data_IF_271692880749
#
_entry.id   IF_271692880749
#
_cell.length_a   1.000
_cell.length_b   1.000
_cell.length_c   1.000
_cell.angle_alpha   90.00
_cell.angle_beta   90.00
_cell.angle_gamma   90.00
#
_symmetry.space_group_name_H-M   'P 1'
#
loop_
_entity.id
_entity.type
_entity.pdbx_description
1 polymer ?
#
# COMPACT_ATOMS: atom_id res chain seq x y z
N UNK A 1 -18.26 -29.23 -15.84
CA UNK A 1 -16.88 -28.69 -15.88
C UNK A 1 -17.47 -27.25 -15.34
N UNK A 2 -17.26 -27.43 -13.87
CA UNK A 2 -17.34 -25.88 -13.17
C UNK A 2 -16.59 -24.75 -13.82
N UNK A 3 -16.87 -23.82 -14.07
CA UNK A 3 -15.95 -22.24 -14.07
C UNK A 3 -15.82 -22.13 -13.42
N UNK A 4 -14.76 -21.83 -12.74
CA UNK A 4 -14.37 -21.31 -11.57
C UNK A 4 -14.45 -19.65 -11.55
N UNK A 5 -15.47 -19.21 -11.06
CA UNK A 5 -15.24 -17.70 -10.63
C UNK A 5 -14.65 -16.84 -10.22
N UNK A 6 -13.82 -16.28 -11.30
CA UNK A 6 -12.51 -15.06 -10.62
C UNK A 6 -12.90 -14.29 -9.43
N UNK A 7 -12.45 -14.73 -8.38
CA UNK A 7 -12.33 -14.31 -7.22
C UNK A 7 -12.20 -12.69 -7.24
N UNK A 8 -13.39 -11.63 -7.33
CA UNK A 8 -12.80 -10.32 -8.00
C UNK A 8 -11.86 -9.40 -6.71
N UNK A 9 -10.71 -8.49 -6.90
CA UNK A 9 -10.28 -7.30 -6.55
C UNK A 9 -10.10 -7.38 -5.29
N UNK A 10 -10.43 -8.31 -4.52
CA UNK A 10 -10.88 -7.46 -2.99
C UNK A 10 -9.87 -8.21 -1.83
N UNK A 11 -9.09 -9.30 -2.49
CA UNK A 11 -8.01 -9.80 -2.11
C UNK A 11 -6.70 -8.99 -2.51
N UNK A 12 -6.65 -8.51 -3.08
CA UNK A 12 -4.91 -8.55 -3.85
C UNK A 12 -4.72 -6.59 -3.07
N UNK A 13 -3.49 -6.37 -2.21
CA UNK A 13 -2.82 -5.24 -2.26
C UNK A 13 -2.93 -4.11 -3.46
N UNK A 14 -3.04 -3.01 -3.28
CA UNK A 14 -2.96 -1.74 -4.58
C UNK A 14 -1.25 -1.55 -4.20
N UNK A 15 -0.24 -1.22 -5.21
CA UNK A 15 1.20 -0.68 -5.09
C UNK A 15 1.50 0.59 -5.86
N UNK A 16 1.46 1.37 -5.31
CA UNK A 16 1.93 2.46 -5.89
C UNK A 16 3.58 3.40 -6.31
N UNK A 17 3.84 3.37 -7.72
CA UNK A 17 4.90 3.61 -7.93
C UNK A 17 5.21 5.03 -8.27
N UNK A 18 6.69 5.72 -7.70
CA UNK A 18 6.93 6.96 -8.51
C UNK A 18 7.75 6.63 -9.53
N UNK A 19 7.53 7.01 -10.93
CA UNK A 19 7.65 6.51 -11.87
C UNK A 19 8.75 7.45 -12.76
N UNK A 20 9.32 8.81 -11.88
CA UNK A 20 10.44 9.42 -11.95
C UNK A 20 11.61 8.76 -11.21
N UNK A 21 11.69 8.57 -10.08
CA UNK A 21 12.22 8.24 -9.17
C UNK A 21 12.70 6.79 -9.00
N UNK A 22 11.86 6.02 -9.33
CA UNK A 22 12.40 4.31 -9.38
C UNK A 22 13.43 3.77 -10.21
N UNK A 23 14.73 3.23 -9.25
CA UNK A 23 16.02 2.71 -9.74
C UNK A 23 17.13 3.41 -8.97
N UNK A 24 16.55 4.86 -9.06
CA UNK A 24 17.84 5.64 -9.20
C UNK A 24 18.48 5.66 -8.10
N UNK A 25 18.20 4.78 -6.65
CA UNK A 25 19.60 4.57 -5.63
C UNK A 25 19.98 3.51 -5.94
N UNK A 26 20.19 2.81 -7.14
CA UNK A 26 20.78 1.89 -8.17
C UNK A 26 21.55 2.72 -9.15
N UNK A 27 20.79 3.29 -9.86
CA UNK A 27 21.61 3.98 -10.98
C UNK A 27 22.21 3.04 -12.15
N UNK A 28 22.91 3.03 -13.04
CA UNK A 28 23.38 2.08 -14.11
C UNK A 28 23.71 0.88 -13.75
N UNK A 29 23.80 0.57 -12.38
CA UNK A 29 24.49 -0.67 -11.93
C UNK A 29 23.61 -1.85 -11.74
N UNK A 30 22.07 -1.37 -11.97
CA UNK A 30 21.22 -2.13 -12.08
C UNK A 30 20.83 -3.31 -13.05
N UNK A 31 19.97 -4.18 -13.00
CA UNK A 31 19.57 -5.37 -14.09
C UNK A 31 18.89 -4.36 -15.58
N UNK A 32 18.86 -4.92 -16.15
CA UNK A 32 18.15 -4.54 -17.13
C UNK A 32 16.73 -4.21 -17.13
N UNK A 33 16.03 -3.63 -17.22
CA UNK A 33 14.77 -2.68 -17.14
C UNK A 33 14.69 -2.40 -14.89
N UNK A 34 16.30 -2.67 -14.59
CA UNK A 34 15.75 -2.35 -13.60
C UNK A 34 14.94 -2.65 -12.05
N UNK A 35 14.85 -1.11 -11.39
CA UNK A 35 13.50 -1.17 -10.30
C UNK A 35 11.84 -1.51 -11.00
N UNK A 36 12.12 -0.53 -12.05
CA UNK A 36 10.86 -1.07 -12.67
C UNK A 36 10.18 -2.38 -13.27
N UNK A 37 10.93 -3.01 -13.90
CA UNK A 37 11.10 -4.49 -14.02
C UNK A 37 10.32 -5.52 -13.11
N UNK A 38 11.51 -5.02 -12.13
CA UNK A 38 10.86 -5.95 -10.53
C UNK A 38 9.11 -5.70 -10.31
N UNK A 39 8.88 -4.21 -10.31
CA UNK A 39 7.08 -3.99 -10.00
C UNK A 39 6.31 -4.58 -10.69
N UNK A 40 6.82 -3.85 -11.90
CA UNK A 40 6.06 -4.82 -13.62
C UNK A 40 5.84 -6.27 -12.79
N UNK A 41 6.56 -6.97 -12.73
CA UNK A 41 6.79 -8.52 -12.30
C UNK A 41 6.03 -9.06 -11.35
N UNK A 42 5.74 -7.95 -10.46
CA UNK A 42 4.88 -8.06 -9.09
C UNK A 42 3.53 -8.16 -9.52
N UNK A 43 3.20 -7.38 -10.47
CA UNK A 43 1.71 -7.29 -10.89
C UNK A 43 1.16 -8.06 -12.28
N UNK A 44 2.21 -8.90 -12.96
CA UNK A 44 1.79 -9.60 -13.51
C UNK A 44 1.99 -11.07 -12.79
N UNK A 45 2.41 -11.86 -11.76
CA UNK A 45 2.40 -12.40 -10.52
C UNK A 45 0.86 -12.51 -9.62
N UNK A 46 0.17 -11.02 -10.24
CA UNK A 46 -1.00 -11.08 -9.19
C UNK A 46 -1.17 -10.47 -7.59
N UNK A 47 0.32 -10.81 -7.75
CA UNK A 47 0.42 -9.58 -6.07
C UNK A 47 -0.08 -8.84 -5.61
N UNK A 48 0.07 -7.67 -6.67
CA UNK A 48 -0.41 -6.06 -6.09
C UNK A 48 -1.03 -5.58 -8.07
N UNK A 49 -2.15 -4.51 -7.67
CA UNK A 49 -2.32 -4.01 -8.80
C UNK A 49 -1.46 -2.65 -8.81
N UNK A 50 -0.45 -2.23 -9.71
CA UNK A 50 0.08 -1.76 -9.70
C UNK A 50 0.00 0.07 -10.58
N UNK A 51 -0.17 0.95 -9.56
CA UNK A 51 -0.21 2.13 -10.34
C UNK A 51 1.26 2.90 -10.51
N UNK A 52 1.60 3.92 -11.80
CA UNK A 52 2.39 4.80 -11.45
C UNK A 52 1.91 6.09 -11.64
N UNK A 53 2.60 7.00 -10.74
CA UNK A 53 2.36 8.38 -10.57
C UNK A 53 3.79 8.82 -10.96
N UNK A 54 3.44 9.98 -10.98
CA UNK A 54 5.42 11.19 -11.83
C UNK A 54 6.07 10.92 -10.18
N UNK A 55 5.13 11.71 -8.98
CA UNK A 55 5.63 11.96 -7.81
C UNK A 55 4.37 11.72 -6.65
N UNK A 56 4.86 11.30 -5.64
CA UNK A 56 4.72 10.85 -3.98
C UNK A 56 4.87 12.05 -3.24
N UNK A 57 5.23 13.05 -3.36
CA UNK A 57 5.73 14.38 -2.86
C UNK A 57 6.58 14.09 -1.93
N UNK A 58 8.12 13.24 -2.07
CA UNK A 58 8.69 12.49 -1.15
C UNK A 58 9.87 12.07 -2.35
N UNK A 59 10.82 12.97 -2.98
CA UNK A 59 11.45 13.19 -3.95
C UNK A 59 12.77 12.88 -3.20
N UNK A 60 13.17 13.54 -2.45
CA UNK A 60 14.38 13.12 -1.51
C UNK A 60 14.69 12.33 -1.15
N UNK A 61 13.65 11.14 -0.75
CA UNK A 61 14.21 9.92 -0.31
C UNK A 61 14.41 8.87 -1.10
N UNK A 62 13.98 9.00 -2.52
CA UNK A 62 14.40 8.27 -3.79
C UNK A 62 13.56 6.87 -3.74
N UNK A 63 13.08 6.10 -4.74
CA UNK A 63 12.28 4.69 -4.57
C UNK A 63 11.57 4.41 -4.22
N UNK A 64 10.53 5.39 -3.91
CA UNK A 64 9.33 5.63 -2.94
C UNK A 64 8.19 5.07 -3.57
N UNK A 65 7.36 4.01 -2.47
CA UNK A 65 6.71 3.04 -3.20
C UNK A 65 5.46 3.40 -2.20
N UNK A 66 4.53 2.76 -1.96
CA UNK A 66 3.11 3.34 -1.49
C UNK A 66 2.32 1.58 -1.18
N UNK A 67 2.55 0.75 -0.02
CA UNK A 67 1.27 -0.64 -0.64
C UNK A 67 0.06 0.20 0.20
N UNK A 68 -1.22 -0.04 -0.26
CA UNK A 68 -2.55 -0.08 0.39
C UNK A 68 -3.03 -1.24 0.22
N UNK A 69 -3.41 -1.20 1.96
CA UNK A 69 -4.12 -2.82 1.75
C UNK A 69 -5.40 -3.24 1.23
N UNK A 70 -5.45 -4.16 1.05
CA UNK A 70 -6.25 -5.19 0.69
C UNK A 70 -8.08 -4.63 1.43
N UNK A 71 -9.13 -4.87 0.69
CA UNK A 71 -10.15 -4.65 1.02
C UNK A 71 -10.40 -5.35 2.55
N UNK A 72 -9.50 -6.93 2.51
CA UNK A 72 -9.47 -7.84 3.96
C UNK A 72 -8.64 -7.21 4.88
N UNK A 73 -7.54 -6.53 4.60
CA UNK A 73 -6.23 -5.83 5.12
C UNK A 73 -6.63 -4.76 5.93
N UNK A 74 -7.79 -3.98 5.38
CA UNK A 74 -8.13 -2.62 5.79
C UNK A 74 -9.43 -3.24 7.17
N UNK A 75 -9.93 -3.93 6.46
CA UNK A 75 -11.23 -4.82 8.15
C UNK A 75 -10.57 -5.12 9.04
N UNK A 76 -8.86 -5.93 9.03
CA UNK A 76 -8.15 -6.07 9.81
C UNK A 76 -7.41 -4.78 10.49
N UNK A 77 -7.90 -3.68 10.43
CA UNK A 77 -7.37 -2.42 10.87
C UNK A 77 -5.87 -2.06 9.80
N UNK A 78 -5.36 -2.65 8.90
CA UNK A 78 -4.28 -1.92 7.73
C UNK A 78 -4.57 -0.59 7.70
N UNK A 79 -3.07 -0.20 7.30
CA UNK A 79 -3.41 1.10 6.79
C UNK A 79 -2.23 0.83 5.62
N UNK A 80 -2.08 2.28 4.86
CA UNK A 80 -1.04 2.26 3.79
C UNK A 80 0.29 2.30 4.63
N UNK A 81 0.94 1.49 4.11
CA UNK A 81 2.88 1.51 4.25
C UNK A 81 3.67 2.12 2.79
N UNK A 82 4.46 3.46 3.35
CA UNK A 82 5.14 3.81 2.31
C UNK A 82 6.59 2.97 2.54
N UNK A 83 7.24 3.33 1.50
CA UNK A 83 8.69 3.14 1.77
C UNK A 83 9.78 4.12 0.92
N UNK A 84 10.99 3.90 1.39
CA UNK A 84 11.80 5.04 0.53
C UNK A 84 12.60 3.38 0.19
N UNK A 85 13.82 4.06 -0.86
CA UNK A 85 14.85 3.48 -0.92
C UNK A 85 14.76 1.94 -1.73
N UNK A 86 13.72 1.34 -1.91
CA UNK A 86 13.07 0.41 -2.25
C UNK A 86 13.69 -0.71 -3.22
N UNK A 87 14.52 0.03 -4.02
CA UNK A 87 15.65 -0.73 -5.25
C UNK A 87 16.19 -1.64 -4.89
N UNK A 88 16.28 -2.82 -5.69
CA UNK A 88 16.75 -3.80 -6.05
C UNK A 88 16.38 -4.97 -5.64
N UNK A 89 16.87 -6.09 -5.58
CA UNK A 89 16.56 -7.76 -5.86
C UNK A 89 15.76 -8.17 -4.44
N UNK A 90 16.66 -7.82 -3.03
CA UNK A 90 16.49 -8.52 -2.26
C UNK A 90 15.48 -7.84 -1.48
N UNK A 91 15.39 -6.16 -2.03
CA UNK A 91 13.84 -5.66 -1.09
C UNK A 91 12.65 -5.89 -2.14
N UNK A 92 12.59 -5.29 -3.30
CA UNK A 92 11.59 -6.49 -4.00
C UNK A 92 10.88 -7.73 -4.05
N UNK A 93 11.98 -8.85 -4.05
CA UNK A 93 11.41 -9.86 -3.09
C UNK A 93 10.82 -10.03 -2.31
N UNK A 94 11.51 -9.23 -0.74
CA UNK A 94 10.70 -9.26 0.04
C UNK A 94 9.12 -8.98 0.13
N UNK A 95 9.36 -7.24 -0.95
CA UNK A 95 8.01 -7.15 -0.95
C UNK A 95 7.15 -7.88 -1.79
N UNK A 96 7.29 -8.72 -2.81
CA UNK A 96 6.70 -9.71 -3.61
C UNK A 96 6.33 -11.11 -2.18
N UNK A 97 6.89 -11.47 -1.69
CA UNK A 97 6.86 -11.85 -0.45
C UNK A 97 5.60 -11.68 0.64
N UNK A 98 5.61 -10.19 0.80
CA UNK A 98 4.82 -9.90 1.84
C UNK A 98 3.36 -9.88 1.51
N UNK A 99 3.62 -9.08 -0.06
CA UNK A 99 2.33 -9.03 -1.02
C UNK A 99 1.43 -10.10 -1.26
N UNK A 100 2.30 -11.20 -1.33
CA UNK A 100 1.61 -12.48 -1.67
C UNK A 100 1.32 -12.81 -0.24
N UNK A 101 1.18 -12.88 0.84
CA UNK A 101 0.53 -13.30 2.21
C UNK A 101 -0.04 -12.27 2.90
N UNK A 102 -0.50 -11.60 1.79
CA UNK A 102 -1.75 -10.31 1.97
C UNK A 102 -1.74 -9.44 2.24
N UNK A 103 -0.36 -8.32 2.65
CA UNK A 103 0.02 -7.33 2.89
C UNK A 103 -0.37 -6.69 4.14
N UNK A 104 -0.25 -5.14 3.91
CA UNK A 104 -0.69 -4.82 5.54
C UNK A 104 -2.04 -5.17 6.10
N UNK A 105 -1.87 -5.24 7.29
CA UNK A 105 -2.78 -5.55 7.86
C UNK A 105 -3.50 -6.96 8.45
N UNK A 106 -2.86 -7.94 6.84
CA UNK A 106 -2.76 -9.33 7.38
C UNK A 106 -1.67 -10.48 7.27
N UNK A 107 -0.58 -10.11 7.02
CA UNK A 107 0.42 -9.97 7.32
C UNK A 107 1.44 -8.81 7.95
N UNK A 108 2.31 -9.83 8.70
CA UNK A 108 3.90 -8.58 9.82
C UNK A 108 4.72 -8.13 8.21
N UNK A 109 5.21 -6.97 8.91
CA UNK A 109 5.69 -5.85 7.48
C UNK A 109 7.15 -7.00 8.02
N UNK A 110 7.82 -7.79 7.08
CA UNK A 110 9.22 -8.32 6.75
C UNK A 110 10.32 -7.42 7.70
N UNK A 111 11.46 -8.16 8.12
CA UNK A 111 12.51 -7.33 8.89
C UNK A 111 13.34 -6.31 7.31
N UNK A 112 13.75 -7.38 6.50
CA UNK A 112 14.35 -6.48 5.51
C UNK A 112 13.61 -5.25 4.91
N UNK A 113 12.36 -4.83 5.40
CA UNK A 113 11.34 -3.79 4.84
C UNK A 113 11.47 -2.56 5.73
N UNK A 114 11.46 -3.15 7.28
CA UNK A 114 11.21 -2.65 8.47
C UNK A 114 12.29 -1.22 8.60
N UNK A 115 13.19 -1.24 7.75
CA UNK A 115 14.68 -0.17 8.27
C UNK A 115 14.22 0.54 6.89
N UNK A 116 13.84 0.57 5.60
CA UNK A 116 13.01 1.11 4.72
C UNK A 116 11.94 1.74 4.66
N UNK A 117 10.77 1.48 5.65
CA UNK A 117 9.59 2.04 5.99
C UNK A 117 9.62 3.69 6.64
N UNK A 118 8.74 4.06 5.58
CA UNK A 118 8.61 5.62 6.45
C UNK A 118 7.34 5.87 7.40
N UNK A 119 8.01 6.63 8.46
CA UNK A 119 6.79 6.52 9.13
C UNK A 119 6.60 7.74 9.05
N UNK A 120 5.12 8.02 8.32
CA UNK A 120 4.02 8.99 8.04
C UNK A 120 3.44 8.92 9.06
N UNK A 121 3.04 10.55 10.01
CA UNK A 121 2.23 10.37 10.50
C UNK A 121 0.56 11.07 9.77
N UNK A 122 -0.38 9.99 10.74
CA UNK A 122 -1.84 9.62 9.65
C UNK A 122 -2.47 10.71 9.31
N UNK A 123 -2.47 12.24 9.40
CA UNK A 123 -3.00 13.46 8.86
C UNK A 123 -2.80 13.56 7.38
N UNK A 124 -1.66 13.03 6.49
CA UNK A 124 -1.58 13.33 5.70
C UNK A 124 -1.89 12.71 4.04
N UNK A 125 -2.56 11.15 4.94
CA UNK A 125 -3.57 10.25 4.17
C UNK A 125 -4.53 10.46 3.79
N UNK A 126 -5.60 11.32 4.49
CA UNK A 126 -6.60 12.14 3.89
C UNK A 126 -7.25 12.39 3.25
N UNK A 127 -6.21 13.80 2.76
CA UNK A 127 -6.43 14.96 2.07
C UNK A 127 -6.07 14.38 0.83
N UNK A 128 -5.75 13.36 -0.11
CA UNK A 128 -5.35 13.23 -1.47
C UNK A 128 -6.61 12.30 -2.14
N UNK A 129 -8.00 12.82 -1.52
CA UNK A 129 -9.07 12.20 -1.93
C UNK A 129 -10.18 13.10 -2.54
N UNK A 130 -10.25 14.48 -2.40
CA UNK A 130 -10.85 15.84 -2.09
C UNK A 130 -10.58 16.63 -3.17
N UNK A 131 -10.32 16.79 -4.30
CA UNK A 131 -10.35 17.88 -5.12
C UNK A 131 -11.92 17.66 -5.31
N UNK A 132 -12.85 18.14 -5.22
CA UNK A 132 -14.54 18.45 -5.28
C UNK A 132 -14.82 19.86 -4.73
N UNK A 133 -14.66 21.22 -5.79
CA UNK A 133 -15.67 22.12 -5.83
C UNK A 133 -15.32 22.81 -4.04
N UNK A 134 -15.02 24.42 -4.75
CA UNK A 134 -15.75 25.21 -3.42
C UNK A 134 -16.59 25.91 -3.25
N UNK A 135 -17.18 25.93 -1.99
CA UNK A 135 -18.19 26.93 -1.89
C UNK A 135 -18.19 27.92 -0.38
N UNK A 136 -18.54 28.68 -0.70
CA UNK A 136 -18.58 30.40 -0.30
C UNK A 136 -19.29 29.68 1.47
N UNK A 137 -18.49 30.59 2.44
CA UNK A 137 -19.12 31.20 3.08
C UNK A 137 -20.47 30.93 3.76
N UNK A 138 -20.61 30.17 4.74
CA UNK A 138 -21.53 30.57 5.77
C UNK A 138 -21.25 29.95 7.10
N UNK A 139 -21.44 31.02 8.22
CA UNK A 139 -21.55 30.81 9.64
C UNK A 139 -22.59 29.88 10.18
N UNK A 140 -22.29 29.54 11.52
CA UNK A 140 -22.78 28.43 12.33
C UNK A 140 -23.89 27.82 12.60
N UNK A 141 -23.97 26.75 12.61
CA UNK A 141 -25.27 26.31 13.22
C UNK A 141 -25.27 24.99 14.31
N UNK A 142 -25.76 25.10 15.13
CA UNK A 142 -25.89 24.14 16.08
C UNK A 142 -26.55 22.88 16.33
N UNK A 143 -25.92 21.89 17.07
CA UNK A 143 -27.32 20.82 17.91
C UNK A 143 -26.90 19.13 17.11
N UNK A 144 -27.18 18.37 18.35
CA UNK A 144 -27.01 16.93 18.60
C UNK A 144 -26.47 15.92 18.49
N UNK A 145 -26.21 15.20 19.36
CA UNK A 145 -25.50 14.26 19.87
C UNK A 145 -26.32 12.91 18.59
N UNK A 146 -25.54 11.97 17.82
CA UNK A 146 -26.21 10.28 17.68
C UNK A 146 -24.86 9.68 18.08
N UNK A 147 -25.36 8.66 18.47
CA UNK A 147 -24.56 7.80 19.36
C UNK A 147 -24.25 6.95 18.44
N UNK A 148 -23.18 6.13 18.37
CA UNK A 148 -22.34 5.17 17.29
C UNK A 148 -22.82 3.48 18.40
N UNK A 149 -23.50 2.95 17.81
CA UNK A 149 -23.30 1.31 18.29
C UNK A 149 -21.98 0.97 17.44
N UNK A 150 -21.71 0.23 18.62
CA UNK A 150 -20.15 -0.01 18.66
C UNK A 150 -20.39 -1.49 17.99
N UNK A 151 -20.12 -1.64 16.72
CA UNK A 151 -19.76 -3.12 16.03
C UNK A 151 -18.29 -3.30 16.18
N UNK A 152 -18.33 -4.04 17.34
CA UNK A 152 -16.99 -5.02 18.19
C UNK A 152 -16.45 -6.00 16.53
N UNK A 153 -15.92 -5.79 15.46
CA UNK A 153 -14.87 -6.17 14.24
C UNK A 153 -14.12 -7.26 15.56
N UNK A 154 -14.59 -8.75 15.80
CA UNK A 154 -13.56 -9.67 15.49
C UNK A 154 -12.22 -9.68 14.73
N UNK A 155 -11.21 -9.40 15.89
CA UNK A 155 -9.73 -9.40 15.49
C UNK A 155 -9.11 -10.63 14.90
N UNK A 156 -10.17 -11.54 15.75
CA UNK A 156 -9.26 -13.12 15.74
C UNK A 156 -9.24 -13.76 13.92
N UNK A 157 -10.06 -13.17 13.26
CA UNK A 157 -10.09 -13.51 11.91
C UNK A 157 -8.78 -12.76 10.92
N UNK A 158 -8.42 -12.45 11.55
CA UNK A 158 -6.90 -11.47 10.87
C UNK A 158 -5.52 -12.04 11.08
N UNK A 159 -5.49 -13.24 12.29
CA UNK A 159 -4.58 -13.85 12.56
C UNK A 159 -3.92 -15.42 11.75
N UNK A 160 -3.45 -15.29 10.48
CA UNK A 160 -2.93 -16.27 9.61
C UNK A 160 -1.87 -16.72 10.72
N UNK A 161 -1.92 -18.49 11.47
CA UNK A 161 -0.53 -18.41 12.29
C UNK A 161 1.10 -18.98 10.61
N UNK A 162 1.63 -17.99 11.33
CA UNK A 162 3.23 -18.11 10.67
C UNK A 162 3.29 -19.82 10.59
N UNK A 163 3.39 -20.86 10.31
CA UNK A 163 3.94 -22.45 9.78
C UNK A 163 5.64 -21.88 9.44
N UNK A 164 6.61 -22.87 10.36
CA UNK A 164 7.80 -22.73 9.89
C UNK A 164 8.14 -23.59 9.48
#
# INVERSE_FOLDING_TARGET
MSTTDPVPAATTPALTACSLCSGETLGDGDAPGGQMARLRAIEEAGLARLALVECLDECERGDVVVVRPSPHGRRCGGRPVWFEQLAGPERSEALARWLGSGGPGVASLPDELAPVRIERSRDADDDAGSAAGEPGTAAPGTGAAGQAAGVTTDASACCIPAHH
#
